data_IF_313484013893
#
_entry.id   IF_313484013893
#
_cell.length_a   1.000
_cell.length_b   1.000
_cell.length_c   1.000
_cell.angle_alpha   90.00
_cell.angle_beta   90.00
_cell.angle_gamma   90.00
#
_symmetry.space_group_name_H-M   'P 1'
#
loop_
_entity.id
_entity.type
_entity.pdbx_description
1 polymer ?
#
# COMPACT_ATOMS: atom_id res chain seq x y z
N UNK A 1 19.60 -11.37 -27.15
CA UNK A 1 19.14 -12.04 -25.25
C UNK A 1 18.51 -10.98 -24.80
N UNK A 2 17.61 -10.37 -24.13
CA UNK A 2 17.06 -9.35 -23.07
C UNK A 2 18.31 -9.00 -21.89
N UNK A 3 19.11 -10.46 -21.64
CA UNK A 3 20.56 -9.91 -20.71
C UNK A 3 21.60 -9.79 -21.35
N UNK A 4 21.76 -10.15 -22.02
CA UNK A 4 22.93 -9.76 -22.84
C UNK A 4 24.34 -8.94 -22.93
N UNK A 5 23.32 -7.79 -22.47
CA UNK A 5 24.58 -6.48 -22.04
C UNK A 5 24.55 -6.18 -20.74
N UNK A 6 23.81 -7.11 -19.60
CA UNK A 6 23.88 -7.20 -18.12
C UNK A 6 25.43 -7.26 -17.62
N UNK A 7 25.63 -6.33 -16.08
CA UNK A 7 26.32 -6.61 -15.95
C UNK A 7 26.75 -7.77 -15.18
N UNK A 8 27.83 -8.44 -15.68
CA UNK A 8 28.79 -9.96 -14.98
C UNK A 8 27.97 -10.23 -13.78
N UNK A 9 28.34 -9.49 -12.68
CA UNK A 9 28.47 -9.52 -11.85
C UNK A 9 27.12 -8.63 -10.88
N UNK A 10 26.09 -8.30 -11.46
CA UNK A 10 24.92 -7.50 -10.80
C UNK A 10 23.83 -8.49 -10.70
N UNK A 11 23.11 -8.46 -9.74
CA UNK A 11 21.79 -8.96 -9.56
C UNK A 11 21.00 -9.09 -10.54
N UNK A 12 20.55 -10.03 -11.17
CA UNK A 12 19.17 -9.96 -12.53
C UNK A 12 18.18 -10.91 -11.58
N UNK A 13 16.98 -9.95 -11.67
CA UNK A 13 15.52 -10.69 -11.64
C UNK A 13 14.70 -10.69 -12.91
N UNK A 14 13.79 -11.17 -13.02
CA UNK A 14 12.66 -10.98 -13.98
C UNK A 14 11.13 -11.00 -13.08
N UNK A 15 10.24 -10.06 -13.74
CA UNK A 15 9.04 -9.99 -13.11
C UNK A 15 7.94 -9.86 -14.16
N UNK A 16 7.73 -11.53 -14.45
CA UNK A 16 6.56 -12.17 -14.97
C UNK A 16 5.29 -11.76 -14.55
N UNK A 17 4.52 -10.36 -15.19
CA UNK A 17 3.13 -10.07 -15.13
C UNK A 17 1.98 -11.06 -16.50
N UNK A 18 0.92 -11.27 -15.65
CA UNK A 18 0.46 -12.42 -16.67
C UNK A 18 -0.92 -12.41 -16.19
N UNK A 19 -1.81 -13.06 -17.15
CA UNK A 19 -3.38 -13.62 -16.88
C UNK A 19 -2.77 -15.15 -16.66
N UNK A 20 -1.78 -15.80 -16.72
CA UNK A 20 -1.74 -17.12 -15.99
C UNK A 20 -2.09 -18.12 -16.75
N UNK A 21 -2.59 -18.02 -18.13
CA UNK A 21 -1.78 -18.92 -19.20
C UNK A 21 -1.31 -18.49 -20.22
N UNK A 22 -0.34 -19.37 -20.77
CA UNK A 22 0.80 -19.67 -21.70
C UNK A 22 -0.25 -19.45 -23.30
N UNK A 23 0.04 -18.63 -24.24
CA UNK A 23 -0.10 -18.32 -25.85
C UNK A 23 0.82 -19.48 -26.44
N UNK A 24 1.87 -19.52 -26.64
CA UNK A 24 2.94 -19.67 -27.34
C UNK A 24 3.44 -20.53 -27.29
N UNK A 25 3.31 -21.91 -26.16
CA UNK A 25 3.69 -23.28 -25.73
C UNK A 25 4.53 -22.95 -24.18
N UNK A 26 5.14 -24.10 -24.13
CA UNK A 26 5.49 -23.86 -22.56
C UNK A 26 6.61 -23.53 -21.90
N UNK A 27 6.02 -22.36 -21.24
CA UNK A 27 7.69 -21.32 -21.11
C UNK A 27 8.52 -21.90 -19.88
N UNK A 28 8.24 -23.19 -19.18
CA UNK A 28 8.72 -24.09 -18.27
C UNK A 28 10.65 -23.85 -18.88
N UNK A 29 10.91 -24.28 -19.45
CA UNK A 29 12.20 -24.57 -20.49
C UNK A 29 13.15 -23.11 -20.31
N UNK A 30 12.44 -22.02 -21.00
CA UNK A 30 13.11 -20.72 -20.86
C UNK A 30 13.48 -20.12 -19.18
N UNK A 31 12.16 -20.48 -18.64
CA UNK A 31 12.53 -20.23 -17.39
C UNK A 31 13.77 -20.65 -16.78
N UNK A 32 13.82 -21.96 -16.91
CA UNK A 32 14.71 -22.95 -16.65
C UNK A 32 16.30 -22.30 -16.79
N UNK A 33 16.54 -21.77 -17.91
CA UNK A 33 17.59 -21.64 -18.62
C UNK A 33 17.61 -20.62 -17.80
N UNK A 34 16.69 -19.15 -17.78
CA UNK A 34 17.17 -18.23 -17.09
C UNK A 34 17.41 -18.09 -15.20
N UNK A 35 17.32 -19.54 -14.39
CA UNK A 35 17.47 -19.89 -13.11
C UNK A 35 18.76 -20.38 -12.97
N UNK A 36 18.81 -21.33 -13.90
CA UNK A 36 20.69 -21.73 -14.06
C UNK A 36 21.60 -21.06 -14.36
N UNK A 37 20.98 -19.59 -14.93
CA UNK A 37 22.05 -18.15 -14.97
C UNK A 37 22.24 -17.30 -14.03
N UNK A 38 21.36 -17.66 -12.64
CA UNK A 38 21.21 -17.28 -11.62
C UNK A 38 20.40 -15.76 -11.56
N UNK A 39 19.12 -16.02 -12.90
CA UNK A 39 18.42 -14.90 -13.11
C UNK A 39 17.18 -15.25 -11.96
N UNK A 40 16.91 -14.57 -10.54
CA UNK A 40 15.54 -14.79 -10.26
C UNK A 40 14.57 -14.44 -10.66
N UNK A 41 13.58 -14.81 -10.40
CA UNK A 41 12.18 -14.86 -11.36
C UNK A 41 10.74 -14.97 -10.30
N UNK A 42 10.10 -13.79 -10.55
CA UNK A 42 9.17 -13.75 -9.72
C UNK A 42 8.03 -13.60 -11.18
N UNK A 43 6.88 -14.44 -10.59
CA UNK A 43 5.66 -14.39 -11.13
C UNK A 43 4.93 -13.96 -10.73
N UNK A 44 3.63 -12.75 -11.19
CA UNK A 44 2.52 -12.21 -10.77
C UNK A 44 1.41 -12.86 -11.41
N UNK A 45 0.45 -13.76 -10.94
CA UNK A 45 -0.75 -14.11 -11.94
C UNK A 45 -2.18 -13.43 -11.86
N UNK A 46 -2.86 -12.64 -12.38
CA UNK A 46 -4.17 -11.88 -12.27
C UNK A 46 -5.19 -13.00 -12.79
N UNK A 47 -6.09 -12.82 -11.89
CA UNK A 47 -7.32 -13.83 -11.98
C UNK A 47 -6.78 -15.53 -12.22
N UNK A 48 -7.77 -16.32 -12.83
CA UNK A 48 -7.51 -17.58 -12.88
C UNK A 48 -6.62 -18.43 -13.73
N UNK A 49 -5.11 -17.93 -13.52
CA UNK A 49 -4.14 -18.38 -14.28
C UNK A 49 -3.71 -20.19 -14.28
N UNK A 50 -2.77 -20.86 -14.74
CA UNK A 50 -2.37 -21.71 -14.38
C UNK A 50 -1.43 -21.92 -13.19
N UNK A 51 -2.03 -21.43 -11.86
CA UNK A 51 -1.14 -21.66 -10.94
C UNK A 51 0.49 -22.62 -11.05
N UNK A 52 0.10 -24.06 -11.38
CA UNK A 52 1.40 -25.00 -11.48
C UNK A 52 2.30 -24.12 -12.58
N UNK A 53 1.68 -24.15 -13.66
CA UNK A 53 3.03 -23.48 -14.54
C UNK A 53 3.49 -21.89 -14.05
N UNK A 54 3.02 -21.24 -13.26
CA UNK A 54 4.15 -19.97 -12.85
C UNK A 54 4.77 -20.75 -11.74
N UNK A 55 4.14 -21.37 -10.58
CA UNK A 55 5.47 -22.32 -10.16
C UNK A 55 6.18 -22.95 -10.40
N UNK A 56 6.43 -23.40 -11.30
CA UNK A 56 7.35 -24.15 -12.20
C UNK A 56 8.36 -23.22 -12.62
N UNK A 57 7.86 -22.31 -13.13
CA UNK A 57 8.76 -20.80 -13.58
C UNK A 57 9.75 -19.98 -12.53
N UNK A 58 8.78 -19.49 -11.62
CA UNK A 58 9.26 -18.99 -10.11
C UNK A 58 10.65 -19.39 -9.51
N UNK A 59 11.50 -18.65 -8.87
CA UNK A 59 12.78 -19.63 -8.31
C UNK A 59 12.35 -20.05 -7.21
N UNK A 60 13.23 -20.55 -6.17
CA UNK A 60 13.00 -21.82 -5.50
C UNK A 60 13.55 -20.32 -3.96
N UNK A 61 12.37 -20.21 -3.25
CA UNK A 61 11.09 -21.34 -2.90
C UNK A 61 9.88 -20.49 -3.67
N UNK A 62 8.98 -21.30 -4.26
CA UNK A 62 8.17 -20.85 -4.96
C UNK A 62 7.30 -19.55 -4.38
N UNK A 63 6.72 -20.38 -3.24
CA UNK A 63 5.84 -20.00 -1.97
C UNK A 63 6.25 -18.26 -1.70
N UNK A 64 7.52 -17.46 -2.19
CA UNK A 64 8.01 -16.27 -1.78
C UNK A 64 7.85 -16.00 -3.26
N UNK A 65 8.43 -16.80 -4.37
CA UNK A 65 8.60 -15.99 -5.87
C UNK A 65 6.97 -16.19 -6.65
N UNK A 66 6.19 -16.87 -6.46
CA UNK A 66 4.72 -16.68 -6.96
C UNK A 66 3.62 -16.12 -5.85
N UNK A 67 3.05 -15.14 -7.02
CA UNK A 67 1.65 -14.68 -6.21
C UNK A 67 0.74 -14.71 -7.46
N UNK A 68 -0.46 -15.51 -6.76
CA UNK A 68 -1.78 -15.13 -7.37
C UNK A 68 -2.44 -14.04 -6.79
N UNK A 69 -3.15 -13.19 -7.55
CA UNK A 69 -4.02 -12.03 -7.47
C UNK A 69 -5.50 -11.98 -8.21
N UNK A 70 -6.11 -11.62 -7.57
CA UNK A 70 -7.76 -11.12 -7.78
C UNK A 70 -7.39 -10.38 -8.85
N UNK A 71 -6.93 -8.73 -9.12
CA UNK A 71 -7.11 -8.08 -9.41
C UNK A 71 -5.23 -6.82 -10.19
N UNK A 72 -5.54 -6.23 -10.43
CA UNK A 72 -4.54 -5.53 -11.22
C UNK A 72 -4.22 -4.24 -9.84
N UNK A 73 -5.03 -4.24 -9.54
CA UNK A 73 -5.13 -3.37 -8.21
C UNK A 73 -4.41 -3.61 -6.78
N UNK A 74 -5.42 -5.41 -6.51
CA UNK A 74 -4.00 -6.02 -5.74
C UNK A 74 -2.78 -5.94 -5.79
N UNK A 75 -1.80 -6.27 -7.11
CA UNK A 75 -1.22 -6.32 -7.64
C UNK A 75 -0.08 -5.23 -7.05
N UNK A 76 -0.82 -3.81 -7.34
CA UNK A 76 -0.61 -2.83 -7.33
C UNK A 76 0.13 -2.64 -5.77
N UNK A 77 -1.25 -3.18 -4.86
CA UNK A 77 -1.35 -3.10 -3.11
C UNK A 77 0.00 -3.88 -2.68
N UNK A 78 0.35 -4.89 -3.35
CA UNK A 78 1.43 -5.99 -3.29
C UNK A 78 2.64 -5.44 -3.50
N UNK A 79 2.76 -4.90 -4.39
CA UNK A 79 4.01 -4.10 -4.88
C UNK A 79 4.15 -2.98 -3.91
N UNK A 80 3.17 -2.01 -3.83
CA UNK A 80 3.69 -1.02 -2.87
C UNK A 80 3.83 -1.91 -1.61
N UNK A 81 3.39 -2.62 -0.75
CA UNK A 81 3.74 -3.27 0.18
C UNK A 81 4.96 -4.13 0.52
N UNK A 82 5.32 -4.65 -0.57
CA UNK A 82 6.76 -5.34 -0.79
C UNK A 82 7.85 -4.17 -0.93
N UNK A 83 7.50 -3.06 -1.65
CA UNK A 83 8.21 -2.46 -1.74
C UNK A 83 8.52 -0.86 -0.78
N UNK A 84 7.27 -1.14 0.02
CA UNK A 84 7.46 -0.02 1.01
C UNK A 84 7.96 -0.28 2.73
N UNK A 85 8.73 -1.40 2.63
CA UNK A 85 9.75 -1.59 4.02
C UNK A 85 10.83 -0.58 3.89
N UNK A 86 10.84 0.10 2.76
CA UNK A 86 12.25 1.15 2.34
C UNK A 86 11.84 2.01 1.45
N UNK A 87 10.88 2.63 0.95
CA UNK A 87 10.69 3.16 0.02
C UNK A 87 10.31 4.16 1.07
N UNK A 88 10.97 5.16 1.14
CA UNK A 88 10.27 6.85 2.01
C UNK A 88 9.54 6.96 1.30
N UNK A 89 7.79 6.81 2.20
CA UNK A 89 6.72 7.50 1.31
C UNK A 89 7.30 9.40 1.57
N UNK A 90 7.22 9.13 0.46
CA UNK A 90 7.35 10.91 0.12
C UNK A 90 6.39 11.62 0.53
N UNK A 91 6.57 12.85 0.82
CA UNK A 91 5.73 13.92 1.49
C UNK A 91 5.12 14.12 -0.10
N UNK A 92 3.28 14.03 0.67
CA UNK A 92 2.05 14.62 -0.52
C UNK A 92 2.35 16.04 -0.65
N UNK A 93 1.96 16.36 -1.68
CA UNK A 93 1.66 17.72 -1.77
C UNK A 93 0.14 17.75 -2.18
N UNK A 94 -0.40 19.07 -1.51
CA UNK A 94 -2.14 19.52 -1.92
C UNK A 94 -1.85 19.98 -2.83
N UNK A 95 -3.05 19.34 -3.92
CA UNK A 95 -3.27 19.71 -5.37
C UNK A 95 -4.37 20.42 -5.06
N UNK A 96 -4.86 20.98 -6.26
CA UNK A 96 -5.99 21.13 -6.40
C UNK A 96 -7.16 19.89 -6.75
N UNK A 97 -8.24 20.10 -5.97
CA UNK A 97 -9.18 18.72 -6.08
C UNK A 97 -9.81 18.07 -7.48
N UNK A 98 -9.46 18.90 -8.91
CA UNK A 98 -9.79 18.55 -10.64
C UNK A 98 -8.38 17.56 -10.65
N UNK A 99 -7.01 17.50 -9.73
CA UNK A 99 -5.82 16.86 -10.06
C UNK A 99 -6.52 15.44 -9.90
N UNK A 100 -7.33 15.30 -9.18
CA UNK A 100 -8.09 13.88 -8.64
C UNK A 100 -9.55 13.23 -9.51
N UNK A 101 -9.60 14.18 -10.26
CA UNK A 101 -10.82 13.75 -11.45
C UNK A 101 -10.42 12.60 -11.81
N UNK A 102 -9.75 11.96 -12.01
CA UNK A 102 -9.25 10.38 -12.94
C UNK A 102 -9.49 9.45 -11.79
N UNK A 103 -9.60 9.77 -10.62
CA UNK A 103 -9.76 8.60 -9.47
C UNK A 103 -10.80 7.97 -9.57
N UNK A 104 -11.76 8.73 -10.11
CA UNK A 104 -13.36 8.04 -10.01
C UNK A 104 -14.18 8.15 -11.46
N UNK A 105 -14.83 6.87 -11.75
CA UNK A 105 -15.24 7.12 -12.87
C UNK A 105 -16.46 8.45 -13.41
N UNK A 106 -16.77 8.97 -11.90
CA UNK A 106 -17.83 10.21 -12.19
C UNK A 106 -16.91 11.34 -12.99
N UNK A 107 -15.41 11.17 -13.09
CA UNK A 107 -14.43 12.19 -14.06
C UNK A 107 -14.59 14.04 -12.97
N UNK A 108 -15.26 13.48 -11.96
CA UNK A 108 -15.56 14.64 -10.75
C UNK A 108 -15.55 14.37 -9.32
N UNK A 109 -15.17 15.69 -8.41
CA UNK A 109 -15.67 15.48 -7.35
C UNK A 109 -15.41 13.82 -6.65
N UNK A 110 -13.85 13.47 -6.67
CA UNK A 110 -13.55 11.97 -6.65
C UNK A 110 -13.55 12.03 -4.92
N UNK A 111 -12.57 13.02 -4.54
CA UNK A 111 -12.29 12.66 -2.96
C UNK A 111 -13.32 13.01 -2.31
N UNK A 112 -13.23 12.45 -0.86
CA UNK A 112 -14.40 12.70 0.41
C UNK A 112 -14.43 13.90 0.67
N UNK A 113 -15.37 14.92 1.20
CA UNK A 113 -15.11 15.60 2.13
C UNK A 113 -14.02 16.11 3.24
N UNK A 114 -13.80 15.34 3.81
CA UNK A 114 -12.87 15.01 4.95
C UNK A 114 -11.43 14.36 4.37
N UNK A 115 -11.28 14.37 2.76
CA UNK A 115 -10.45 14.06 2.37
C UNK A 115 -9.69 15.52 1.58
N UNK A 116 -8.14 15.61 1.23
CA UNK A 116 -7.52 16.36 -0.04
C UNK A 116 -6.89 15.43 -0.77
N UNK A 117 -7.19 15.85 -1.71
CA UNK A 117 -6.63 16.01 -3.33
C UNK A 117 -4.81 16.05 -2.86
N UNK A 118 -4.19 15.25 -3.04
CA UNK A 118 -2.90 15.47 -3.11
C UNK A 118 -1.68 14.67 -3.89
N UNK A 119 -0.80 14.98 -4.88
CA UNK A 119 0.20 14.11 -5.76
C UNK A 119 1.45 13.60 -4.81
N UNK A 120 2.16 12.45 -4.29
CA UNK A 120 3.25 11.62 -4.07
C UNK A 120 4.28 12.14 -4.61
N UNK A 121 5.30 12.95 -3.93
CA UNK A 121 6.37 13.75 -4.41
C UNK A 121 7.62 12.64 -5.24
N UNK A 122 7.42 11.42 -4.38
CA UNK A 122 8.06 10.29 -5.08
C UNK A 122 7.71 9.84 -6.26
N UNK A 123 6.50 9.48 -6.28
CA UNK A 123 6.20 8.53 -7.11
C UNK A 123 4.87 9.48 -8.57
N UNK A 124 4.55 10.77 -8.03
CA UNK A 124 3.83 11.62 -9.04
C UNK A 124 2.54 11.36 -9.21
N UNK A 125 2.23 10.24 -8.20
CA UNK A 125 0.60 9.96 -8.23
C UNK A 125 -0.15 10.64 -7.53
N UNK A 126 -1.21 10.82 -8.39
CA UNK A 126 -2.91 11.42 -7.13
C UNK A 126 -3.24 10.41 -6.31
N UNK A 127 -3.72 11.32 -4.98
CA UNK A 127 -4.29 10.33 -3.64
C UNK A 127 -5.00 11.32 -3.10
N UNK A 128 -6.92 10.71 -3.06
CA UNK A 128 -7.32 11.44 -1.88
C UNK A 128 -6.95 11.19 -0.56
N UNK A 129 -6.10 11.81 0.12
CA UNK A 129 -6.07 11.41 1.47
C UNK A 129 -7.02 11.80 2.67
N UNK A 130 -7.28 11.05 3.16
CA UNK A 130 -8.11 11.51 4.63
C UNK A 130 -7.52 12.29 5.45
N UNK A 131 -8.06 13.82 6.02
CA UNK A 131 -7.54 14.80 6.40
C UNK A 131 -6.80 13.83 8.22
N UNK A 132 -6.29 14.43 8.79
CA UNK A 132 -5.95 14.06 10.00
C UNK A 132 -7.04 13.92 10.87
N UNK A 133 -6.70 13.32 11.77
CA UNK A 133 -8.17 12.39 12.74
C UNK A 133 -8.67 11.52 11.76
N UNK A 134 -8.65 11.46 10.61
CA UNK A 134 -9.40 10.27 10.01
C UNK A 134 -8.52 9.17 9.09
N UNK A 135 -9.32 7.71 8.57
CA UNK A 135 -8.48 7.63 7.99
C UNK A 135 -9.86 6.59 6.73
N UNK A 136 -9.36 6.07 5.79
CA UNK A 136 -10.23 5.64 4.43
C UNK A 136 -9.34 5.64 2.92
N UNK A 137 -9.65 5.13 2.25
CA UNK A 137 -9.11 5.52 0.70
C UNK A 137 -8.94 7.02 0.53
N UNK A 138 -9.64 7.40 1.23
CA UNK A 138 -10.04 9.50 0.50
C UNK A 138 -10.93 9.17 -0.21
N UNK A 139 -11.44 8.70 -1.08
CA UNK A 139 -12.45 8.63 -2.06
C UNK A 139 -13.95 9.21 -1.35
N UNK A 140 -14.55 9.25 -1.96
CA UNK A 140 -15.93 9.65 -1.40
C UNK A 140 -16.83 8.69 -1.03
N UNK A 141 -17.33 9.51 0.13
CA UNK A 141 -17.97 8.24 1.37
C UNK A 141 -16.75 7.50 2.29
N UNK A 142 -15.50 7.52 1.97
CA UNK A 142 -14.67 6.56 2.88
C UNK A 142 -13.77 7.48 3.03
N UNK A 143 -14.32 8.65 4.21
CA UNK A 143 -13.56 8.82 5.41
C UNK A 143 -13.52 8.74 6.75
N UNK A 144 -13.59 7.85 7.43
CA UNK A 144 -13.53 7.58 8.91
C UNK A 144 -12.76 7.95 9.99
N UNK A 145 -14.08 8.38 10.93
CA UNK A 145 -13.26 8.88 12.25
C UNK A 145 -12.45 7.77 12.72
N UNK A 146 -10.98 8.28 12.88
CA UNK A 146 -10.67 7.34 13.86
C UNK A 146 -11.25 7.25 15.43
N UNK A 147 -10.96 6.10 16.00
CA UNK A 147 -11.89 5.72 16.84
C UNK A 147 -11.51 6.31 18.41
N UNK A 148 -12.63 6.20 19.25
CA UNK A 148 -12.47 7.24 20.77
C UNK A 148 -11.12 6.02 21.77
N UNK A 149 -10.49 7.28 22.10
CA UNK A 149 -8.86 6.55 22.12
C UNK A 149 -7.74 6.58 21.32
N UNK A 150 -8.36 7.18 20.22
CA UNK A 150 -6.94 6.62 19.31
C UNK A 150 -7.03 8.83 18.63
N UNK A 151 -5.55 8.90 17.94
CA UNK A 151 -5.82 9.91 17.57
C UNK A 151 -4.74 9.70 16.17
N UNK A 152 -5.01 10.67 15.00
CA UNK A 152 -4.19 10.81 13.81
C UNK A 152 -3.60 12.18 13.01
N UNK A 153 -1.94 12.26 13.41
CA UNK A 153 -1.82 13.25 13.26
C UNK A 153 -1.71 14.13 12.21
N UNK A 154 -1.71 12.81 11.15
CA UNK A 154 -1.16 13.29 9.79
C UNK A 154 -2.14 12.49 8.37
N UNK A 155 -2.08 13.64 7.65
CA UNK A 155 -2.91 13.10 6.41
C UNK A 155 -1.89 12.06 5.81
N UNK A 156 -2.40 10.80 5.98
CA UNK A 156 -1.42 9.46 5.18
C UNK A 156 -2.45 8.95 4.38
N UNK A 157 -1.65 7.90 3.58
CA UNK A 157 -2.72 6.45 3.61
C UNK A 157 -2.79 5.49 4.80
N UNK A 158 -3.68 4.88 4.67
CA UNK A 158 -3.73 3.76 5.80
C UNK A 158 -5.68 3.57 6.64
N UNK A 159 -5.70 2.23 6.88
CA UNK A 159 -6.73 1.94 7.63
C UNK A 159 -6.97 2.48 8.47
N UNK A 160 -8.06 1.97 9.65
CA UNK A 160 -7.87 1.83 11.05
C UNK A 160 -6.75 1.84 11.69
N UNK A 161 -5.75 0.72 11.56
CA UNK A 161 -4.80 0.40 12.52
C UNK A 161 -3.64 1.76 12.15
N UNK A 162 -3.72 2.45 11.64
CA UNK A 162 -3.14 3.90 11.17
C UNK A 162 -3.61 4.93 12.76
N UNK A 163 -4.67 4.82 13.41
CA UNK A 163 -4.73 5.99 14.21
C UNK A 163 -4.10 4.98 15.72
N UNK A 164 -3.22 6.45 16.17
CA UNK A 164 -2.88 5.80 17.10
C UNK A 164 -3.32 5.79 18.66
N UNK A 165 -3.08 5.01 19.43
CA UNK A 165 -3.86 4.84 20.79
C UNK A 165 -3.38 5.68 21.64
N UNK A 166 -4.21 6.24 22.29
CA UNK A 166 -3.50 7.69 23.18
C UNK A 166 -2.58 6.77 24.17
N UNK A 167 -1.78 7.56 24.70
CA UNK A 167 -0.18 6.90 25.54
C UNK A 167 -0.16 5.95 26.79
N UNK A 168 -1.38 6.45 27.69
CA UNK A 168 -2.13 5.96 28.77
C UNK A 168 -3.05 4.92 28.32
N UNK A 169 -3.36 4.09 28.83
CA UNK A 169 -4.89 3.03 29.26
C UNK A 169 -5.98 4.07 29.50
N UNK A 170 -5.75 4.96 30.70
CA UNK A 170 -6.76 5.58 31.51
C UNK A 170 -6.60 6.69 30.66
N UNK A 171 -5.98 7.34 29.40
CA UNK A 171 -6.39 8.20 28.53
C UNK A 171 -7.33 7.80 27.73
N UNK A 172 -8.70 9.28 27.10
CA UNK A 172 -9.28 8.91 26.04
C UNK A 172 -9.16 10.15 25.41
N UNK A 173 -9.60 10.21 24.06
CA UNK A 173 -9.98 10.98 23.03
C UNK A 173 -11.09 11.04 22.43
N UNK A 174 -11.71 11.81 21.85
CA UNK A 174 -12.61 11.81 20.88
C UNK A 174 -12.48 11.05 19.42
N UNK A 175 -14.06 10.56 18.88
CA UNK A 175 -13.14 10.09 17.76
C UNK A 175 -13.11 11.65 16.53
N UNK A 176 -12.11 11.20 15.98
CA UNK A 176 -11.71 12.49 14.91
C UNK A 176 -10.15 13.40 15.33
N UNK A 177 -9.98 12.23 16.77
CA UNK A 177 -8.72 13.48 17.17
C UNK A 177 -7.88 13.67 16.55
N UNK A 178 -7.07 14.84 16.36
CA UNK A 178 -5.56 14.85 15.58
C UNK A 178 -4.54 15.12 16.08
N UNK A 179 -4.57 14.48 17.35
CA UNK A 179 -3.08 15.01 17.96
C UNK A 179 -3.19 14.67 19.48
N UNK A 180 -2.08 13.98 19.78
CA UNK A 180 -2.03 13.14 21.47
C UNK A 180 -2.23 14.37 22.74
N UNK A 181 -2.36 15.67 22.37
CA UNK A 181 -2.79 16.51 23.53
C UNK A 181 -4.36 16.69 23.16
N UNK A 182 -4.59 15.70 22.51
CA UNK A 182 -6.71 15.92 22.67
C UNK A 182 -6.74 14.60 23.85
N UNK A 183 -5.73 13.46 23.98
CA UNK A 183 -6.17 12.78 24.93
C UNK A 183 -5.90 13.42 26.59
N UNK A 184 -7.63 13.38 26.63
CA UNK A 184 -7.29 13.19 28.43
C UNK A 184 -8.11 12.39 29.25
N UNK A 185 -7.54 12.48 30.88
CA UNK A 185 -7.97 11.49 31.39
C UNK A 185 -9.40 11.05 31.77
N UNK A 186 -9.73 9.65 31.48
CA UNK A 186 -11.00 8.97 31.86
C UNK A 186 -11.66 9.86 32.93
N UNK A 187 -12.97 9.91 33.37
CA UNK A 187 -13.71 10.47 34.52
C UNK A 187 -12.99 9.19 35.42
N UNK A 188 -12.73 10.09 36.58
CA UNK A 188 -12.23 9.51 37.79
C UNK A 188 -10.65 9.16 37.74
N UNK A 189 -10.07 9.77 37.47
CA UNK A 189 -8.53 9.37 36.82
C UNK A 189 -7.77 11.06 36.61
N UNK A 190 -6.81 11.38 37.60
CA UNK A 190 -6.57 12.83 37.22
C UNK A 190 -4.76 12.45 36.74
N UNK A 191 -4.86 13.78 36.33
CA UNK A 191 -3.57 14.02 35.33
C UNK A 191 -1.97 13.99 36.08
N UNK A 192 -1.07 13.08 36.43
CA UNK A 192 -0.13 13.49 36.96
C UNK A 192 1.53 12.95 36.17
N UNK A 193 1.70 14.24 35.59
CA UNK A 193 3.16 14.47 34.70
C UNK A 193 1.94 13.94 33.18
N UNK A 194 2.76 12.63 32.11
CA UNK A 194 1.89 12.40 31.31
C UNK A 194 0.96 10.93 31.54
N UNK A 195 0.75 10.33 32.96
CA UNK A 195 -0.10 9.11 33.38
C UNK A 195 -1.26 9.78 33.99
N UNK A 196 -2.35 9.10 33.75
CA UNK A 196 -3.82 9.26 34.39
C UNK A 196 -3.92 8.40 35.19
N UNK A 197 -3.49 8.84 36.42
CA UNK A 197 -3.90 7.83 37.75
C UNK A 197 -5.22 8.09 38.84
#
# INVERSE_FOLDING_TARGET
EVLEKARPKATKAVFLVTDGYSNGGDPRPAAKVLRDQQVEIFTFGIQNGNVRELYDMASDPPEEHSYILDSFEEFEALARRALHEDLHIGSYLDQPPESCNSLCPAGTDCCDEMAQCTCGTTNGHYACLCRKGFYGTGLKGDCHACPAGTFRPTSSPGDVSSCIPCPDINQISLPGSTSVEQCLCKTGFQKVGKKCV
#
